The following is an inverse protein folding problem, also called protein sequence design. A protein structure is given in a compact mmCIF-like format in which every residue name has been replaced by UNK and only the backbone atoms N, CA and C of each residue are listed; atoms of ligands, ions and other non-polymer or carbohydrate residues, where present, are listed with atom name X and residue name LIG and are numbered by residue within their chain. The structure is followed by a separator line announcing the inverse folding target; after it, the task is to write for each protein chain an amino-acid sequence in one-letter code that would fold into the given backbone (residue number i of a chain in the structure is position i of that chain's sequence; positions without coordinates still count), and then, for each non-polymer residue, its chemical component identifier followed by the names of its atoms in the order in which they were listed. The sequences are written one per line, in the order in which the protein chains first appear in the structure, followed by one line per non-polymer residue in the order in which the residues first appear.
data_IF_275358308435
#
_entry.id   IF_275358308435
#
_cell.length_a   1.000
_cell.length_b   1.000
_cell.length_c   1.000
_cell.angle_alpha   90.00
_cell.angle_beta   90.00
_cell.angle_gamma   90.00
#
_symmetry.space_group_name_H-M   'P 1'
#
loop_
_entity.id
_entity.type
_entity.pdbx_description
1 polymer ?
#
# COMPACT_ATOMS: atom_id res chain seq x y z
N UNK A 1 -10.93 17.63 13.76
CA UNK A 1 -11.01 16.23 13.22
C UNK A 1 -11.76 14.84 14.34
N UNK A 2 -11.99 14.17 13.81
CA UNK A 2 -12.46 12.80 14.37
C UNK A 2 -11.27 12.21 14.30
N UNK A 3 -10.92 11.73 15.38
CA UNK A 3 -9.57 11.26 15.51
C UNK A 3 -10.52 9.29 15.29
N UNK A 4 -9.33 8.69 14.57
CA UNK A 4 -9.65 7.55 13.90
C UNK A 4 -9.63 6.46 15.11
N UNK A 5 -10.62 5.36 14.93
CA UNK A 5 -11.07 4.35 15.93
C UNK A 5 -10.40 3.18 15.38
N UNK A 6 -9.43 2.48 16.12
CA UNK A 6 -8.73 1.21 15.49
C UNK A 6 -9.37 0.21 17.19
N UNK A 7 -9.82 -0.97 16.38
CA UNK A 7 -10.23 -2.57 17.74
C UNK A 7 -8.61 -3.29 17.44
N UNK A 8 -8.24 -3.34 19.05
CA UNK A 8 -6.70 -4.40 18.63
C UNK A 8 -7.79 -5.84 19.08
N UNK A 9 -7.47 -7.24 18.42
CA UNK A 9 -8.11 -7.66 19.37
C UNK A 9 -6.80 -9.21 18.87
N UNK A 10 -6.40 -9.49 20.02
CA UNK A 10 -5.45 -10.64 20.48
C UNK A 10 -5.66 -10.98 21.75
N UNK A 11 -5.22 -12.46 22.17
CA UNK A 11 -6.02 -13.14 23.09
C UNK A 11 -4.36 -12.49 24.19
N UNK A 12 -3.59 -12.53 23.81
CA UNK A 12 -2.09 -11.89 24.74
C UNK A 12 -2.40 -10.60 25.19
N UNK A 13 -2.95 -10.40 26.54
CA UNK A 13 -3.37 -8.92 27.08
C UNK A 13 -2.33 -7.89 27.08
N UNK A 14 -0.81 -8.33 27.20
CA UNK A 14 0.13 -7.06 27.24
C UNK A 14 0.58 -6.85 26.11
N UNK A 15 0.59 -7.49 24.84
CA UNK A 15 0.65 -7.01 23.70
C UNK A 15 -0.51 -6.00 23.14
N UNK A 16 -1.94 -6.49 23.75
CA UNK A 16 -2.72 -5.33 23.54
C UNK A 16 -2.92 -4.02 23.93
N UNK A 17 -1.88 -4.09 25.61
CA UNK A 17 -1.89 -3.21 25.58
C UNK A 17 -0.80 -2.14 25.19
N UNK A 18 0.48 -3.00 25.10
CA UNK A 18 1.35 -2.05 24.25
C UNK A 18 0.83 -1.52 23.10
N UNK A 19 -0.07 -2.26 22.21
CA UNK A 19 -0.23 -1.37 21.16
C UNK A 19 -1.03 -0.32 21.28
N UNK A 20 -2.30 -0.64 22.16
CA UNK A 20 -3.18 0.41 22.57
C UNK A 20 -2.58 1.34 23.30
N UNK A 21 -1.42 1.14 24.15
CA UNK A 21 -0.62 2.71 24.59
C UNK A 21 0.08 3.53 23.16
N UNK A 22 0.81 2.43 22.51
CA UNK A 22 1.61 2.95 21.32
C UNK A 22 0.85 3.87 19.97
N UNK A 23 -0.52 3.27 19.81
CA UNK A 23 -1.09 4.03 18.70
C UNK A 23 -1.85 4.95 19.49
N UNK A 24 -2.07 4.91 20.46
CA UNK A 24 -2.97 6.16 21.17
C UNK A 24 -1.82 6.98 21.25
N UNK A 25 -0.26 7.08 21.87
CA UNK A 25 0.52 7.70 21.50
C UNK A 25 0.39 8.68 20.53
N UNK A 26 0.22 8.40 19.16
CA UNK A 26 0.25 8.69 17.88
C UNK A 26 -1.02 9.45 17.19
N UNK A 27 -2.27 9.08 18.52
CA UNK A 27 -3.42 10.33 17.88
C UNK A 27 -4.49 9.41 17.33
N UNK A 28 -4.56 7.77 17.27
CA UNK A 28 -5.43 7.07 17.58
C UNK A 28 -6.18 7.15 18.78
N UNK A 29 -7.57 6.59 18.45
CA UNK A 29 -8.72 5.71 19.54
C UNK A 29 -8.34 4.42 19.51
N UNK A 30 -8.19 4.01 20.22
CA UNK A 30 -7.77 2.66 20.87
C UNK A 30 -8.58 1.58 21.94
N UNK A 31 -9.35 0.34 21.26
CA UNK A 31 -10.25 -0.07 21.93
C UNK A 31 -9.48 -1.70 21.40
N UNK A 32 -9.50 -2.49 22.82
CA UNK A 32 -8.91 -3.83 23.16
C UNK A 32 -10.25 -5.34 22.76
N UNK A 33 -10.21 -6.14 22.53
CA UNK A 33 -10.54 -7.15 22.58
C UNK A 33 -9.48 -8.52 23.09
N UNK A 34 -10.29 -9.22 23.93
CA UNK A 34 -8.76 -10.44 23.87
C UNK A 34 -10.12 -11.97 23.42
N UNK A 35 -10.62 -11.63 22.51
CA UNK A 35 -11.33 -13.20 21.92
C UNK A 35 -11.91 -12.70 20.91
N UNK A 36 -12.64 -13.48 19.77
CA UNK A 36 -12.98 -13.10 18.83
C UNK A 36 -15.17 -12.91 19.12
N UNK A 37 -15.27 -13.99 20.35
CA UNK A 37 -16.24 -13.50 20.66
C UNK A 37 -16.46 -11.92 21.55
N UNK A 38 -15.96 -11.83 22.18
CA UNK A 38 -15.49 -10.38 22.53
C UNK A 38 -15.53 -9.59 21.82
N UNK A 39 -14.66 -9.38 20.42
CA UNK A 39 -14.64 -8.60 19.67
C UNK A 39 -16.54 -8.07 19.10
N UNK A 40 -17.23 -9.22 18.83
CA UNK A 40 -18.56 -9.41 18.21
C UNK A 40 -19.87 -8.75 19.08
N UNK A 41 -18.76 -8.43 20.75
CA UNK A 41 -19.91 -7.93 21.65
C UNK A 41 -19.74 -6.57 21.37
N UNK A 42 -18.95 -6.00 20.69
CA UNK A 42 -18.46 -4.35 20.76
C UNK A 42 -19.23 -4.40 19.20
N UNK A 43 -19.53 -2.60 18.85
CA UNK A 43 -20.09 -2.15 17.86
C UNK A 43 -19.06 -1.62 16.86
N UNK A 44 -18.45 -2.94 16.43
CA UNK A 44 -17.36 -3.47 15.50
C UNK A 44 -17.45 -2.30 13.98
N UNK A 45 -18.59 -1.61 13.77
CA UNK A 45 -18.68 -0.92 12.61
C UNK A 45 -18.33 0.57 12.93
N UNK A 46 -18.09 1.46 14.25
CA UNK A 46 -17.81 2.05 14.74
C UNK A 46 -15.95 2.34 14.26
N UNK A 47 -15.32 1.34 14.45
CA UNK A 47 -14.24 1.12 14.30
C UNK A 47 -13.25 2.01 12.20
N UNK A 48 -12.26 2.36 12.57
CA UNK A 48 -11.76 2.48 10.88
C UNK A 48 -10.84 1.44 10.35
N UNK A 49 -10.38 0.90 11.27
CA UNK A 49 -9.48 -0.85 11.66
C UNK A 49 -9.31 -1.74 12.59
N UNK A 50 -9.28 -2.98 12.36
CA UNK A 50 -9.17 -4.25 12.93
C UNK A 50 -7.69 -4.40 12.69
N UNK A 51 -6.84 -4.77 14.27
CA UNK A 51 -5.94 -5.34 14.17
C UNK A 51 -5.96 -6.50 14.68
N UNK A 52 -5.87 -7.68 13.93
CA UNK A 52 -6.90 -9.33 14.71
C UNK A 52 -5.83 -10.22 14.48
N UNK A 53 -5.36 -10.79 15.59
CA UNK A 53 -4.53 -11.49 15.53
C UNK A 53 -5.30 -12.94 15.54
N UNK A 54 -4.77 -14.01 14.15
CA UNK A 54 -4.88 -14.75 13.58
C UNK A 54 -5.51 -16.21 14.49
N UNK A 55 -3.94 -16.17 15.42
CA UNK A 55 -4.53 -17.48 16.55
C UNK A 55 -4.95 -17.47 17.46
N UNK A 56 -6.16 -17.28 17.59
CA UNK A 56 -6.91 -16.95 19.11
C UNK A 56 -7.82 -18.41 19.64
N UNK A 57 -7.64 -18.59 20.50
CA UNK A 57 -8.40 -19.82 21.43
C UNK A 57 -10.42 -19.32 20.99
N UNK A 58 -11.14 -20.55 20.59
CA UNK A 58 -12.21 -20.24 20.18
C UNK A 58 -12.30 -20.09 19.00
N UNK A 59 -13.05 -18.62 18.58
CA UNK A 59 -12.73 -18.18 17.21
C UNK A 59 -11.77 -17.88 16.96
N UNK A 60 -11.13 -18.14 16.10
CA UNK A 60 -9.99 -17.81 15.11
C UNK A 60 -10.21 -16.35 14.56
N UNK A 61 -8.92 -15.66 14.21
CA UNK A 61 -8.90 -14.37 13.54
C UNK A 61 -9.47 -14.59 12.19
N UNK A 62 -9.45 -15.64 11.59
CA UNK A 62 -9.77 -15.94 10.15
C UNK A 62 -11.56 -16.33 9.96
N UNK A 63 -12.01 -17.17 10.69
CA UNK A 63 -13.63 -16.99 11.34
C UNK A 63 -14.58 -15.85 11.63
N UNK A 64 -13.53 -15.11 12.18
CA UNK A 64 -13.94 -13.67 12.87
C UNK A 64 -14.19 -12.79 11.80
N UNK A 65 -13.06 -12.54 10.39
CA UNK A 65 -13.06 -11.74 9.93
C UNK A 65 -13.65 -12.42 8.77
N UNK A 66 -14.17 -13.74 8.43
CA UNK A 66 -14.73 -14.19 7.55
C UNK A 66 -16.69 -13.33 7.71
N UNK A 67 -17.18 -13.51 8.88
CA UNK A 67 -17.71 -12.91 9.52
C UNK A 67 -18.40 -11.58 9.19
N UNK A 68 -17.38 -11.12 9.29
CA UNK A 68 -17.34 -9.32 9.36
C UNK A 68 -17.28 -8.68 8.21
N UNK A 69 -17.01 -9.67 7.07
CA UNK A 69 -17.09 -9.30 5.48
C UNK A 69 -17.98 -10.04 4.79
N UNK A 70 -18.74 -10.56 5.67
CA UNK A 70 -20.36 -10.94 5.32
C UNK A 70 -21.69 -10.15 5.30
N UNK A 71 -20.80 -8.96 7.12
CA UNK A 71 -22.55 -8.09 6.71
C UNK A 71 -21.77 -6.80 6.33
N UNK A 72 -22.61 -6.32 5.92
CA UNK A 72 -22.69 -5.22 4.86
C UNK A 72 -22.28 -3.97 5.67
N UNK A 73 -22.61 -3.90 6.49
CA UNK A 73 -22.09 -3.00 8.12
C UNK A 73 -20.41 -2.82 8.12
N UNK A 74 -19.67 -3.78 8.21
CA UNK A 74 -18.28 -4.20 8.64
C UNK A 74 -17.73 -4.77 7.11
N UNK A 75 -18.28 -4.96 6.68
CA UNK A 75 -17.40 -5.55 5.18
C UNK A 75 -16.16 -4.38 4.27
N UNK A 76 -16.64 -3.17 4.44
CA UNK A 76 -15.83 -2.48 4.49
C UNK A 76 -14.59 -1.90 5.10
N UNK A 77 -14.81 -2.72 6.69
CA UNK A 77 -13.51 -2.21 7.64
C UNK A 77 -12.42 -3.11 7.18
N UNK A 78 -11.00 -2.20 7.03
CA UNK A 78 -9.91 -2.93 6.66
C UNK A 78 -9.49 -3.62 7.97
N UNK A 79 -8.57 -4.93 7.68
CA UNK A 79 -7.99 -5.79 8.38
C UNK A 79 -6.41 -6.04 8.19
N UNK A 80 -6.16 -5.78 9.29
CA UNK A 80 -4.26 -5.86 9.46
C UNK A 80 -4.18 -7.52 10.08
N UNK A 81 -3.95 -8.47 9.79
CA UNK A 81 -3.69 -10.09 10.56
C UNK A 81 -2.16 -9.70 11.31
N UNK A 82 -2.37 -10.10 12.62
CA UNK A 82 -0.82 -10.81 13.30
C UNK A 82 -0.71 -11.75 13.29
N UNK A 83 0.17 -12.36 13.12
CA UNK A 83 0.00 -14.07 13.08
C UNK A 83 1.52 -14.54 13.26
N UNK A 84 1.81 -15.24 13.88
CA UNK A 84 3.14 -16.34 13.96
C UNK A 84 2.91 -17.60 13.04
N UNK A 85 2.10 -17.64 11.57
CA UNK A 85 1.89 -18.18 10.65
C UNK A 85 2.79 -17.91 9.78
N UNK A 86 3.92 -18.25 8.99
CA UNK A 86 4.77 -17.94 8.59
C UNK A 86 4.60 -19.18 6.59
N UNK A 87 4.23 -19.29 6.69
CA UNK A 87 3.62 -20.45 5.19
C UNK A 87 2.67 -19.37 4.34
N UNK A 88 3.22 -19.63 2.94
CA UNK A 88 2.28 -18.82 2.17
C UNK A 88 1.52 -19.39 1.88
N UNK A 89 0.65 -20.48 1.99
CA UNK A 89 -0.82 -21.16 2.21
C UNK A 89 -1.09 -20.22 3.30
N UNK A 90 -1.00 -19.78 4.34
CA UNK A 90 -2.04 -19.32 5.28
C UNK A 90 -1.85 -17.41 4.86
N UNK A 91 -1.09 -17.12 4.39
CA UNK A 91 -1.00 -15.68 4.08
C UNK A 91 -1.90 -15.77 2.57
N UNK A 92 -1.92 -16.59 1.98
CA UNK A 92 -3.25 -16.97 0.81
C UNK A 92 -4.43 -16.92 1.28
N UNK A 93 -4.64 -17.81 2.12
CA UNK A 93 -5.90 -17.82 2.76
C UNK A 93 -6.27 -16.46 3.21
N UNK A 94 -5.36 -16.00 3.56
CA UNK A 94 -6.04 -14.54 4.31
C UNK A 94 -6.26 -13.67 3.13
N UNK A 95 -5.55 -13.44 1.99
CA UNK A 95 -6.02 -12.66 1.09
C UNK A 95 -6.64 -13.11 0.20
N UNK A 96 -7.64 -14.37 0.17
CA UNK A 96 -8.88 -14.84 -0.38
C UNK A 96 -10.21 -14.17 0.40
N UNK A 97 -9.86 -14.22 1.53
CA UNK A 97 -10.73 -13.65 2.69
C UNK A 97 -10.83 -11.71 2.90
N UNK A 98 -10.14 -10.99 2.19
CA UNK A 98 -10.03 -10.22 1.56
C UNK A 98 -9.28 -9.05 2.90
N UNK A 99 -8.09 -9.33 3.34
CA UNK A 99 -7.29 -8.51 4.53
C UNK A 99 -6.61 -7.83 3.23
N UNK A 100 -6.27 -6.47 3.75
CA UNK A 100 -5.37 -4.92 3.53
C UNK A 100 -4.01 -5.41 4.10
N UNK A 101 -3.82 -5.74 4.93
CA UNK A 101 -2.33 -6.49 5.08
C UNK A 101 -1.77 -7.39 6.29
N UNK A 102 -0.73 -7.71 6.39
CA UNK A 102 -0.14 -8.91 7.40
C UNK A 102 0.98 -8.63 8.24
N UNK A 103 1.26 -8.66 9.29
CA UNK A 103 2.61 -8.59 10.44
C UNK A 103 2.43 -9.57 10.71
N UNK A 104 3.95 -10.26 10.23
CA UNK A 104 4.20 -11.39 11.12
C UNK A 104 4.69 -11.18 12.35
N UNK A 105 4.03 -12.08 13.59
CA UNK A 105 5.06 -12.24 14.55
C UNK A 105 6.60 -12.88 14.84
N UNK A 106 7.39 -12.05 15.03
CA UNK A 106 7.96 -11.45 16.00
C UNK A 106 7.89 -10.03 15.30
N UNK A 107 6.79 -8.79 15.38
CA UNK A 107 6.97 -7.55 14.67
C UNK A 107 7.34 -6.77 15.43
N UNK A 108 7.77 -5.40 15.54
CA UNK A 108 8.14 -3.82 16.21
C UNK A 108 7.07 -2.95 16.19
N UNK A 109 6.73 -2.52 16.85
CA UNK A 109 5.53 -1.39 17.46
C UNK A 109 5.61 -0.43 16.44
N UNK A 110 6.87 -0.32 15.82
CA UNK A 110 7.49 0.67 14.78
C UNK A 110 6.70 0.20 13.19
N UNK A 111 6.87 -1.03 12.81
CA UNK A 111 6.49 -1.51 12.13
C UNK A 111 4.83 -1.56 11.65
N UNK A 112 3.91 -2.26 13.16
CA UNK A 112 2.55 -2.25 13.43
C UNK A 112 2.03 -0.38 13.04
N UNK A 113 3.30 0.57 13.58
CA UNK A 113 2.54 1.99 13.39
C UNK A 113 2.79 2.70 11.31
N UNK A 114 3.77 1.77 11.01
CA UNK A 114 3.95 2.08 9.80
C UNK A 114 2.49 1.51 8.72
N UNK A 115 2.24 0.15 9.41
CA UNK A 115 1.47 -0.24 8.20
C UNK A 115 0.33 0.28 8.59
N UNK A 116 -0.32 0.23 9.72
CA UNK A 116 -1.48 1.01 10.44
C UNK A 116 -1.84 2.20 9.71
N UNK A 117 -0.77 3.04 9.44
CA UNK A 117 -1.14 4.70 8.81
C UNK A 117 -0.94 4.25 7.14
N UNK A 118 -0.62 3.38 6.57
CA UNK A 118 -0.56 3.24 4.76
C UNK A 118 -2.56 2.65 4.85
N UNK A 119 -2.79 1.83 5.41
CA UNK A 119 -3.82 1.27 5.36
C UNK A 119 -4.64 1.86 5.84
N UNK A 120 -4.94 2.79 7.18
CA UNK A 120 -5.83 4.06 7.12
C UNK A 120 -5.42 5.06 6.36
N UNK A 121 -4.79 5.31 5.87
CA UNK A 121 -4.06 6.48 4.82
C UNK A 121 -5.03 5.97 3.42
N UNK A 122 -5.18 5.27 3.39
CA UNK A 122 -5.77 4.49 2.06
C UNK A 122 -7.97 4.65 2.20
N UNK A 123 -8.05 4.24 3.01
CA UNK A 123 -9.29 4.41 3.44
C UNK A 123 -9.89 6.08 4.03
N UNK A 124 -8.91 6.95 4.29
CA UNK A 124 -9.38 8.28 4.17
C UNK A 124 -9.07 9.43 2.66
N UNK A 125 -8.39 9.21 2.25
CA UNK A 125 -8.39 9.57 0.40
C UNK A 125 -9.44 8.96 -0.56
N UNK A 126 -10.37 9.35 -0.26
CA UNK A 126 -11.10 9.11 -1.80
C UNK A 126 -10.33 10.68 -2.43
N UNK A 127 -9.85 11.91 -1.62
CA UNK A 127 -8.88 12.97 -2.15
C UNK A 127 -7.70 12.72 -2.05
N UNK A 128 -6.94 12.34 -2.80
CA UNK A 128 -5.78 11.97 -2.58
C UNK A 128 -4.61 12.91 -2.54
N UNK A 129 -4.06 12.92 -1.54
CA UNK A 129 -2.68 13.60 -1.13
C UNK A 129 -2.41 14.36 -1.83
N UNK A 130 -2.09 15.59 -2.69
CA UNK A 130 -1.03 15.96 -3.36
C UNK A 130 -0.09 15.87 -3.40
N UNK A 131 0.85 15.49 -2.07
CA UNK A 131 2.11 15.35 -2.10
C UNK A 131 2.40 14.48 -3.02
N UNK A 132 1.50 13.24 -2.59
CA UNK A 132 1.78 12.14 -3.12
C UNK A 132 1.47 11.80 -4.86
N UNK A 133 0.60 13.08 -5.63
CA UNK A 133 0.42 12.72 -6.86
C UNK A 133 1.09 13.09 -7.45
N UNK A 134 1.46 13.18 -8.86
CA UNK A 134 2.21 13.59 -9.80
C UNK A 134 1.16 13.51 -10.96
N UNK A 135 0.93 14.76 -11.41
CA UNK A 135 0.02 15.16 -12.32
C UNK A 135 0.48 15.78 -13.72
N UNK A 136 0.15 15.19 -15.16
CA UNK A 136 0.32 16.04 -15.95
C UNK A 136 -0.70 16.24 -16.82
N UNK A 137 -1.81 16.66 -17.15
CA UNK A 137 -3.05 17.08 -17.97
C UNK A 137 -3.61 15.47 -17.36
N UNK A 138 -4.36 14.37 -18.29
CA UNK A 138 -4.93 13.58 -17.75
C UNK A 138 -3.71 12.53 -17.54
N UNK A 139 -2.68 12.82 -17.07
CA UNK A 139 -1.79 11.39 -16.76
C UNK A 139 -1.90 11.42 -15.35
N UNK A 140 -2.25 10.83 -14.20
CA UNK A 140 -1.79 10.92 -12.70
C UNK A 140 -1.58 9.74 -12.22
N UNK A 141 0.21 9.92 -11.73
CA UNK A 141 0.71 8.71 -10.74
C UNK A 141 0.28 9.10 -9.45
N UNK A 142 -0.14 8.14 -8.70
CA UNK A 142 -0.55 8.02 -6.99
C UNK A 142 0.89 7.26 -6.75
N UNK A 143 1.81 8.06 -5.99
CA UNK A 143 3.08 7.52 -5.86
C UNK A 143 2.97 6.36 -3.91
N UNK A 144 1.37 6.34 -3.53
CA UNK A 144 1.34 5.91 -1.98
C UNK A 144 0.29 4.49 -2.32
N UNK A 145 -0.34 4.57 -2.98
CA UNK A 145 -0.94 3.44 -3.77
C UNK A 145 -0.33 2.91 -5.45
N UNK A 146 0.46 3.30 -5.94
CA UNK A 146 1.59 2.23 -6.36
C UNK A 146 1.00 2.76 -8.10
N UNK A 147 0.24 3.22 -8.57
CA UNK A 147 -1.13 3.65 -9.25
C UNK A 147 -0.98 4.47 -10.31
N UNK A 148 -1.02 4.39 -11.52
CA UNK A 148 -1.52 5.09 -13.11
C UNK A 148 -2.43 5.34 -13.78
N UNK A 149 -3.39 6.34 -13.94
CA UNK A 149 -3.97 6.57 -14.80
C UNK A 149 -4.28 7.25 -15.84
N UNK A 150 -4.76 7.19 -16.88
CA UNK A 150 -4.49 7.51 -18.16
C UNK A 150 -6.14 8.39 -19.14
N UNK A 151 -6.27 9.79 -18.82
CA UNK A 151 -7.67 10.07 -18.95
C UNK A 151 -8.50 9.33 -18.15
N UNK A 152 -8.46 9.12 -16.84
CA UNK A 152 -9.05 8.52 -15.82
C UNK A 152 -8.58 6.63 -15.97
N UNK A 153 -8.63 5.92 -16.98
CA UNK A 153 -8.55 4.87 -17.27
C UNK A 153 -7.25 4.03 -16.14
N UNK A 154 -7.14 2.97 -15.75
CA UNK A 154 -6.00 2.24 -15.00
C UNK A 154 -4.97 1.94 -16.36
N UNK A 155 -3.74 2.39 -16.09
CA UNK A 155 -2.31 2.07 -16.57
C UNK A 155 -2.20 0.81 -16.10
N UNK A 156 -1.52 -0.73 -16.38
CA UNK A 156 -0.88 -1.47 -16.03
C UNK A 156 0.30 -1.35 -15.94
N UNK A 157 1.32 -0.59 -15.42
CA UNK A 157 2.46 -0.38 -15.53
C UNK A 157 3.61 -1.82 -14.02
N UNK A 158 4.57 -2.05 -15.12
CA UNK A 158 5.23 -2.67 -13.97
C UNK A 158 5.74 -1.97 -13.15
N UNK A 159 6.38 -2.78 -11.83
CA UNK A 159 7.14 -1.83 -11.07
C UNK A 159 8.39 -0.92 -11.45
N UNK A 160 9.30 -1.23 -12.08
CA UNK A 160 10.44 -0.75 -12.99
C UNK A 160 9.70 0.38 -14.02
N UNK A 161 8.73 0.40 -14.72
CA UNK A 161 8.20 1.04 -15.58
C UNK A 161 7.30 2.29 -14.69
N UNK A 162 7.03 2.15 -13.49
CA UNK A 162 6.71 2.57 -12.35
C UNK A 162 7.52 4.10 -12.38
N UNK A 163 8.88 3.04 -11.47
CA UNK A 163 9.54 4.05 -11.10
C UNK A 163 10.27 4.70 -12.59
N UNK A 164 10.24 4.20 -13.53
CA UNK A 164 10.80 5.32 -14.57
C UNK A 164 9.94 6.12 -15.39
N UNK A 165 8.80 6.14 -14.90
CA UNK A 165 7.75 7.03 -15.24
C UNK A 165 7.63 8.04 -14.21
N UNK A 166 7.60 7.74 -13.05
CA UNK A 166 7.78 8.43 -11.61
C UNK A 166 9.00 9.48 -11.67
N UNK A 167 10.57 8.83 -12.20
CA UNK A 167 11.67 9.34 -11.88
C UNK A 167 11.66 10.55 -13.13
N UNK A 168 11.00 10.82 -14.39
CA UNK A 168 10.63 11.34 -15.64
C UNK A 168 9.54 12.82 -15.50
N UNK A 169 8.90 11.87 -14.77
CA UNK A 169 7.30 13.35 -14.82
C UNK A 169 7.99 13.94 -13.15
N UNK A 170 8.72 13.59 -12.37
CA UNK A 170 9.02 14.46 -10.98
C UNK A 170 10.34 15.48 -11.49
N UNK A 171 10.64 14.91 -12.48
CA UNK A 171 11.80 15.81 -13.30
C UNK A 171 11.64 16.49 -14.55
N UNK A 172 10.44 17.06 -14.96
CA UNK A 172 10.38 17.26 -16.36
C UNK A 172 11.10 18.08 -16.85
N UNK A 173 11.83 18.23 -18.09
CA UNK A 173 13.05 18.74 -18.75
C UNK A 173 14.14 18.31 -18.72
N UNK A 174 14.41 17.93 -17.41
CA UNK A 174 15.88 17.18 -17.04
C UNK A 174 16.05 15.84 -17.85
N UNK A 175 17.51 16.09 -18.37
CA UNK A 175 17.52 14.64 -19.27
C UNK A 175 18.16 13.94 -18.33
N UNK A 176 18.14 12.33 -18.66
CA UNK A 176 18.44 11.37 -17.64
C UNK A 176 19.23 10.52 -18.60
N UNK A 177 20.47 10.29 -18.60
CA UNK A 177 21.32 9.61 -18.81
C UNK A 177 21.21 7.71 -18.97
N UNK A 178 21.13 7.14 -19.63
CA UNK A 178 20.62 5.60 -19.63
C UNK A 178 21.25 5.11 -17.85
N UNK A 179 22.86 5.52 -18.31
CA UNK A 179 23.31 5.32 -16.77
C UNK A 179 22.68 5.73 -15.29
N UNK A 180 22.55 6.86 -15.10
CA UNK A 180 21.66 7.50 -14.44
C UNK A 180 20.50 7.07 -14.13
N UNK A 181 19.62 6.50 -15.33
CA UNK A 181 18.23 6.04 -14.98
C UNK A 181 18.55 4.54 -14.35
N UNK A 182 19.83 3.96 -14.82
CA UNK A 182 19.99 2.43 -14.14
C UNK A 182 20.62 2.37 -12.71
N UNK A 183 21.27 3.34 -12.26
CA UNK A 183 21.40 3.88 -10.76
C UNK A 183 20.57 4.01 -9.70
N UNK A 184 19.28 4.81 -10.81
CA UNK A 184 18.02 5.50 -10.17
C UNK A 184 17.30 4.42 -9.88
N UNK A 185 16.60 3.54 -11.11
CA UNK A 185 15.66 2.78 -10.98
C UNK A 185 15.90 1.31 -10.50
N UNK A 186 17.22 0.86 -10.93
CA UNK A 186 17.40 -0.45 -10.46
C UNK A 186 18.09 -1.20 -9.53
N UNK A 187 17.86 -1.60 -8.70
CA UNK A 187 18.91 -2.27 -7.48
C UNK A 187 20.51 -2.16 -7.73
N UNK A 188 21.30 -1.77 -6.90
CA UNK A 188 22.34 -1.90 -7.34
C UNK A 188 23.33 -3.16 -7.27
N UNK A 189 22.68 -4.33 -7.26
CA UNK A 189 22.92 -5.89 -7.27
C UNK A 189 22.40 -6.38 -8.44
N UNK A 190 22.19 -5.90 -8.90
CA UNK A 190 20.89 -6.42 -10.38
C UNK A 190 22.05 -5.49 -11.57
N UNK A 191 22.69 -6.73 -12.31
CA UNK A 191 23.46 -6.38 -13.55
C UNK A 191 22.40 -6.62 -14.50
N UNK A 192 22.76 -4.58 -15.62
CA UNK A 192 21.43 -4.50 -16.09
C UNK A 192 22.61 -3.68 -17.50
N UNK A 193 21.62 -4.01 -18.64
CA UNK A 193 22.25 -2.99 -19.89
C UNK A 193 21.97 -1.99 -20.28
N UNK A 194 22.54 -0.97 -20.85
CA UNK A 194 21.48 0.51 -21.34
C UNK A 194 20.34 0.07 -21.97
N UNK A 195 20.43 -1.52 -22.87
CA UNK A 195 19.79 -1.19 -23.96
C UNK A 195 18.10 -2.22 -22.78
N UNK A 196 18.17 -2.20 -21.51
CA UNK A 196 17.41 -2.96 -20.98
C UNK A 196 16.10 -1.68 -20.37
N UNK A 197 16.93 0.10 -20.22
CA UNK A 197 16.50 0.93 -20.39
C UNK A 197 15.31 0.79 -21.44
N UNK A 198 15.86 0.96 -22.44
CA UNK A 198 15.43 1.41 -23.61
C UNK A 198 14.11 0.50 -24.26
N UNK A 199 14.02 -1.10 -23.55
CA UNK A 199 13.01 -1.53 -23.92
C UNK A 199 12.08 -1.12 -22.63
N UNK A 200 12.19 -0.73 -21.69
CA UNK A 200 11.63 -0.35 -20.05
C UNK A 200 10.94 0.62 -20.93
N UNK A 201 11.11 1.72 -21.40
CA UNK A 201 10.93 2.98 -21.77
C UNK A 201 9.99 2.55 -23.03
N UNK A 202 10.18 1.58 -23.80
CA UNK A 202 9.27 1.32 -24.95
C UNK A 202 7.95 0.70 -24.42
N UNK A 203 8.33 0.08 -23.69
CA UNK A 203 7.07 -0.58 -22.87
C UNK A 203 6.18 0.25 -22.10
N UNK A 204 6.55 1.04 -21.49
CA UNK A 204 6.31 2.46 -20.80
C UNK A 204 5.32 3.49 -21.65
N UNK A 205 6.38 3.69 -23.03
CA UNK A 205 5.36 4.54 -23.48
C UNK A 205 4.31 3.66 -24.65
N UNK A 206 3.91 2.68 -24.81
CA UNK A 206 2.78 1.86 -24.93
C UNK A 206 1.99 2.33 -24.04
N UNK A 207 2.06 1.83 -22.87
CA UNK A 207 0.94 1.57 -21.46
C UNK A 207 0.49 3.35 -21.01
N UNK A 208 0.85 4.39 -21.25
CA UNK A 208 0.73 5.36 -21.35
C UNK A 208 0.15 6.26 -22.57
N UNK A 209 -0.39 5.69 -23.30
CA UNK A 209 -0.69 5.71 -24.37
C UNK A 209 -0.39 7.25 -25.18
N UNK A 210 -1.64 8.60 -25.41
CA UNK A 210 -1.24 9.98 -26.06
C UNK A 210 0.05 10.55 -25.23
N UNK A 211 0.35 10.12 -23.72
CA UNK A 211 1.52 10.71 -23.31
C UNK A 211 2.65 10.39 -23.96
N UNK A 212 2.97 9.17 -24.45
CA UNK A 212 4.18 8.41 -25.36
C UNK A 212 4.96 9.56 -25.45
N UNK A 213 4.27 10.87 -26.41
CA UNK A 213 4.64 12.05 -27.36
C UNK A 213 6.24 12.92 -26.09
N UNK A 214 5.22 12.73 -24.70
CA UNK A 214 6.08 13.41 -23.84
C UNK A 214 7.68 12.70 -23.40
N UNK A 215 7.45 11.43 -23.51
CA UNK A 215 8.83 10.85 -23.23
C UNK A 215 9.64 10.98 -24.29
N UNK A 216 10.13 12.14 -24.44
CA UNK A 216 11.26 12.63 -26.12
C UNK A 216 12.75 11.53 -25.35
N UNK A 217 13.08 11.01 -26.35
CA UNK A 217 14.64 10.11 -26.70
C UNK A 217 15.67 11.54 -27.01
N UNK A 218 16.64 11.98 -26.46
CA UNK A 218 17.47 12.88 -26.62
C UNK A 218 18.48 12.11 -27.24
N UNK A 219 19.20 11.61 -28.74
CA UNK A 219 19.87 10.96 -29.28
C UNK A 219 21.28 11.32 -28.58
N UNK A 220 22.15 10.15 -28.16
CA UNK A 220 23.37 10.07 -27.48
C UNK A 220 23.56 10.74 -25.96
N UNK A 221 22.14 11.23 -25.55
CA UNK A 221 21.66 11.73 -23.75
C UNK A 221 20.95 10.79 -23.49
N UNK A 222 19.73 10.66 -23.26
CA UNK A 222 19.12 9.55 -22.90
C UNK A 222 17.81 10.23 -23.06
N UNK A 223 16.76 10.28 -22.24
CA UNK A 223 15.27 10.39 -21.69
C UNK A 223 15.26 11.71 -21.04
N UNK A 224 13.74 12.21 -21.47
CA UNK A 224 13.38 13.21 -20.30
C UNK A 224 11.58 13.44 -20.36
N UNK A 225 10.92 13.38 -19.92
CA UNK A 225 9.97 14.19 -19.96
C UNK A 225 9.56 15.62 -20.10
N UNK A 226 8.98 15.83 -21.59
CA UNK A 226 9.01 17.28 -22.20
C UNK A 226 7.70 17.87 -21.87
N UNK A 227 7.26 18.74 -21.21
CA UNK A 227 6.18 19.99 -20.95
C UNK A 227 6.19 20.40 -22.78
N UNK A 228 5.31 20.10 -23.15
CA UNK A 228 5.04 20.84 -24.18
C UNK A 228 4.33 21.92 -24.30
#
# INVERSE_FOLDING_TARGET
MKRQQILVIDDERDLCEILQFNLTAVGYTVDTAFSGEEAIRKDVSRYDLLLLDVMMPGMSGFELAEQLKKNEATANIPIIFLTALGTEDDVLQGFDLGADDYISKPFSVKEVRARVRAVLGRTKSDEPDPSNILRYEGLRMDRAKMTVTVDGEPASLTKTEFELLKLLLEHRGRVYSRQEVLEKVWPRDVVVTDRTVDVNITRMRKKIGRYSSCIVTRHGYGYLFDVR
#
